data_IF_145652337119
#
_entry.id   IF_145652337119
#
_cell.length_a   1.000
_cell.length_b   1.000
_cell.length_c   1.000
_cell.angle_alpha   90.00
_cell.angle_beta   90.00
_cell.angle_gamma   90.00
#
_symmetry.space_group_name_H-M   'P 1'
#
loop_
_entity.id
_entity.type
_entity.pdbx_description
1 polymer ?
#
# COMPACT_ATOMS: atom_id res chain seq x y z
N UNK A 1 6.62 19.53 -12.78
CA UNK A 1 7.39 18.42 -12.16
C UNK A 1 8.19 18.31 -12.67
N UNK A 2 9.80 18.58 -12.91
CA UNK A 2 10.95 18.40 -13.43
C UNK A 2 11.91 18.58 -11.88
N UNK A 3 12.00 17.36 -11.83
CA UNK A 3 13.74 17.24 -10.69
C UNK A 3 13.74 15.65 -9.64
N UNK A 4 13.28 14.77 -9.93
CA UNK A 4 13.31 14.27 -8.89
C UNK A 4 14.41 12.70 -9.38
N UNK A 5 14.86 12.87 -10.85
CA UNK A 5 15.35 11.91 -11.68
C UNK A 5 16.86 12.00 -11.80
N UNK A 6 17.51 12.55 -11.28
CA UNK A 6 18.81 13.05 -11.77
C UNK A 6 19.87 12.10 -11.09
N UNK A 7 19.86 11.34 -10.07
CA UNK A 7 20.53 10.48 -9.24
C UNK A 7 20.16 9.84 -9.27
N UNK A 8 18.72 8.93 -9.67
CA UNK A 8 18.05 7.15 -9.38
C UNK A 8 17.98 6.96 -10.53
N UNK A 9 18.48 7.56 -12.07
CA UNK A 9 17.84 7.24 -13.31
C UNK A 9 19.08 5.75 -14.31
N UNK A 10 20.16 5.41 -13.27
CA UNK A 10 20.53 4.83 -13.40
C UNK A 10 20.22 3.02 -13.67
N UNK A 11 19.81 2.67 -12.36
CA UNK A 11 18.65 1.24 -12.21
C UNK A 11 17.90 0.90 -13.35
N UNK A 12 16.99 1.93 -14.05
CA UNK A 12 16.11 1.86 -14.91
C UNK A 12 16.73 1.28 -16.14
N UNK A 13 18.07 1.66 -16.50
CA UNK A 13 18.83 1.35 -17.86
C UNK A 13 19.68 0.02 -17.78
N UNK A 14 20.48 0.22 -16.71
CA UNK A 14 21.11 -0.55 -16.33
C UNK A 14 20.90 -2.21 -15.15
N UNK A 15 19.83 -1.80 -14.62
CA UNK A 15 18.90 -3.35 -14.20
C UNK A 15 18.31 -3.89 -15.47
N UNK A 16 18.65 -5.06 -15.94
CA UNK A 16 18.41 -5.38 -17.16
C UNK A 16 16.23 -5.95 -16.63
N UNK A 17 15.94 -6.37 -15.06
CA UNK A 17 14.54 -6.57 -15.06
C UNK A 17 13.90 -5.39 -15.06
N UNK A 18 14.18 -4.00 -15.02
CA UNK A 18 13.82 -2.68 -15.02
C UNK A 18 14.12 -2.31 -16.41
N UNK A 19 15.15 -2.40 -17.21
CA UNK A 19 15.55 -2.37 -18.31
C UNK A 19 14.81 -2.62 -20.02
N UNK A 20 14.20 -3.43 -19.63
CA UNK A 20 13.06 -4.50 -20.45
C UNK A 20 11.93 -3.78 -20.61
N UNK A 21 11.47 -3.16 -19.77
CA UNK A 21 9.96 -1.68 -19.74
C UNK A 21 10.46 -0.40 -20.27
N UNK A 22 11.55 -0.12 -19.49
CA UNK A 22 12.03 1.59 -19.35
C UNK A 22 13.17 1.83 -20.25
N UNK A 23 13.52 0.84 -20.75
CA UNK A 23 14.86 1.11 -21.68
C UNK A 23 14.65 0.04 -22.82
N UNK A 24 13.59 -0.30 -23.36
CA UNK A 24 14.07 -1.14 -24.23
C UNK A 24 14.88 -1.27 -25.36
N UNK A 25 15.38 -0.07 -25.69
CA UNK A 25 16.34 0.16 -26.68
C UNK A 25 17.74 -0.01 -26.00
N UNK A 26 17.76 0.22 -24.78
CA UNK A 26 18.81 0.61 -23.96
C UNK A 26 19.03 2.08 -23.65
N UNK A 27 17.97 2.88 -24.12
CA UNK A 27 17.88 4.35 -23.37
C UNK A 27 16.61 4.57 -22.87
N UNK A 28 16.84 4.75 -21.98
CA UNK A 28 15.70 5.73 -21.07
C UNK A 28 14.61 6.56 -22.02
N UNK A 29 12.65 5.31 -21.47
CA UNK A 29 11.67 6.18 -21.90
C UNK A 29 11.57 7.79 -21.69
N UNK A 30 11.56 8.50 -22.10
CA UNK A 30 11.06 9.96 -21.86
C UNK A 30 9.64 10.55 -21.27
N UNK A 31 9.66 12.01 -21.50
CA UNK A 31 8.28 12.35 -21.57
C UNK A 31 7.48 12.58 -22.73
N UNK A 32 6.48 11.97 -23.14
CA UNK A 32 5.47 11.28 -24.19
C UNK A 32 5.75 10.03 -25.32
N UNK A 33 7.07 9.44 -24.74
CA UNK A 33 6.80 7.92 -25.34
C UNK A 33 6.25 6.91 -24.69
N UNK A 34 5.90 5.79 -25.02
CA UNK A 34 4.74 5.12 -24.95
C UNK A 34 5.68 3.71 -23.78
N UNK A 35 4.88 3.64 -23.28
CA UNK A 35 5.70 2.41 -22.34
C UNK A 35 4.69 1.23 -22.85
N UNK A 36 4.88 -0.28 -22.86
CA UNK A 36 4.62 -1.25 -22.62
C UNK A 36 4.88 -2.02 -21.83
N UNK A 37 4.29 -2.96 -21.11
CA UNK A 37 4.53 -3.99 -19.91
C UNK A 37 3.81 -5.49 -20.58
N UNK A 38 4.47 -5.77 -21.52
CA UNK A 38 3.84 -6.99 -22.43
C UNK A 38 4.00 -8.06 -21.17
N UNK A 39 4.82 -8.36 -20.28
CA UNK A 39 5.26 -9.36 -19.16
C UNK A 39 4.01 -9.39 -18.45
N UNK A 40 3.79 -8.56 -17.86
CA UNK A 40 2.53 -7.69 -16.83
C UNK A 40 1.48 -8.09 -17.64
N UNK A 41 1.20 -7.60 -18.21
CA UNK A 41 -0.32 -7.98 -19.36
C UNK A 41 -0.25 -9.44 -19.33
N UNK A 42 0.37 -10.25 -19.60
CA UNK A 42 0.67 -11.84 -19.79
C UNK A 42 -0.18 -12.40 -18.16
N UNK A 43 0.63 -11.90 -17.28
CA UNK A 43 0.81 -12.31 -16.11
C UNK A 43 -0.80 -12.14 -15.21
N UNK A 44 -1.22 -10.92 -15.82
CA UNK A 44 -2.59 -10.15 -15.52
C UNK A 44 -3.83 -10.93 -16.10
N UNK A 45 -3.61 -11.52 -17.97
CA UNK A 45 -4.53 -12.32 -18.34
C UNK A 45 -4.47 -13.86 -17.42
N UNK A 46 -3.47 -13.90 -17.19
CA UNK A 46 -3.47 -15.36 -16.42
C UNK A 46 -4.08 -15.26 -15.37
N UNK A 47 -3.74 -14.65 -14.54
CA UNK A 47 -4.89 -14.17 -13.17
C UNK A 47 -6.29 -14.18 -13.83
N UNK A 48 -6.61 -13.53 -14.64
CA UNK A 48 -8.27 -13.36 -15.24
C UNK A 48 -8.68 -14.33 -15.73
N UNK A 49 -7.73 -15.20 -16.20
CA UNK A 49 -8.28 -16.35 -17.00
C UNK A 49 -8.61 -17.81 -15.95
N UNK A 50 -6.78 -17.93 -15.11
CA UNK A 50 -6.84 -19.33 -14.29
C UNK A 50 -7.57 -18.63 -12.92
N UNK A 51 -7.53 -17.68 -12.67
CA UNK A 51 -7.95 -17.14 -11.37
C UNK A 51 -6.88 -16.85 -10.06
N UNK A 52 -6.94 -16.29 -8.88
CA UNK A 52 -6.60 -16.43 -8.11
C UNK A 52 -4.83 -17.09 -7.74
N UNK A 53 -5.61 -18.47 -7.61
CA UNK A 53 -4.69 -19.58 -7.16
C UNK A 53 -3.17 -19.48 -8.59
N UNK A 54 -3.69 -19.01 -9.85
CA UNK A 54 -2.47 -18.79 -10.78
C UNK A 54 -1.52 -17.74 -10.47
N UNK A 55 -1.52 -17.68 -9.34
CA UNK A 55 -0.73 -16.31 -8.95
C UNK A 55 0.19 -17.46 -7.30
N UNK A 56 -0.23 -17.91 -6.86
CA UNK A 56 0.33 -18.64 -5.93
C UNK A 56 0.53 -20.01 -6.00
N UNK A 57 0.28 -20.21 -7.36
CA UNK A 57 0.57 -21.98 -7.93
C UNK A 57 1.09 -22.16 -8.77
N UNK A 58 1.55 -22.50 -9.61
CA UNK A 58 2.14 -23.04 -11.01
C UNK A 58 3.64 -21.70 -11.69
N UNK A 59 3.22 -21.48 -12.95
CA UNK A 59 3.82 -20.69 -13.49
C UNK A 59 4.75 -19.14 -12.73
N UNK A 60 3.81 -19.12 -12.48
CA UNK A 60 3.73 -17.51 -11.50
C UNK A 60 4.86 -17.36 -10.26
N UNK A 61 3.90 -18.81 -9.66
CA UNK A 61 4.83 -19.08 -8.38
C UNK A 61 6.42 -19.08 -8.29
N UNK A 62 6.67 -20.30 -9.31
CA UNK A 62 8.16 -20.53 -9.95
C UNK A 62 8.45 -19.51 -10.16
N UNK A 63 8.15 -18.53 -10.77
CA UNK A 63 9.31 -17.56 -11.29
C UNK A 63 9.50 -16.31 -10.17
N UNK A 64 8.69 -16.13 -9.37
CA UNK A 64 8.55 -15.56 -8.39
C UNK A 64 9.46 -15.96 -7.00
N UNK A 65 9.54 -17.58 -6.97
CA UNK A 65 10.80 -18.15 -6.00
C UNK A 65 11.62 -18.02 -6.40
N UNK A 66 12.24 -18.56 -8.15
CA UNK A 66 13.22 -18.34 -8.15
C UNK A 66 14.16 -17.23 -8.46
N UNK A 67 12.93 -15.89 -8.74
CA UNK A 67 14.03 -14.57 -8.47
C UNK A 67 13.99 -14.25 -7.10
N UNK A 68 13.63 -14.27 -6.35
CA UNK A 68 13.76 -13.89 -4.77
C UNK A 68 14.97 -15.34 -4.44
N UNK A 69 15.09 -16.09 -4.91
CA UNK A 69 16.30 -17.36 -4.32
C UNK A 69 17.64 -17.06 -5.31
N UNK A 70 17.40 -16.13 -6.37
CA UNK A 70 18.73 -15.87 -7.12
C UNK A 70 19.24 -14.62 -5.92
N UNK A 71 18.28 -13.85 -5.25
CA UNK A 71 18.27 -12.34 -4.30
C UNK A 71 18.62 -12.80 -2.96
N UNK A 72 19.17 -14.12 -2.85
CA UNK A 72 19.10 -14.73 -1.31
C UNK A 72 17.68 -14.72 -0.44
N UNK A 73 16.81 -14.72 -1.18
CA UNK A 73 15.68 -14.83 -0.37
C UNK A 73 14.94 -15.98 0.31
N UNK A 74 14.28 -16.63 1.11
CA UNK A 74 14.08 -17.93 1.70
C UNK A 74 12.55 -17.87 2.03
N UNK A 75 12.09 -17.51 0.78
CA UNK A 75 10.33 -17.92 0.73
C UNK A 75 10.27 -19.14 -0.19
N UNK A 76 9.85 -19.52 0.41
CA UNK A 76 9.28 -21.21 -1.03
C UNK A 76 8.38 -21.05 -1.80
N UNK A 77 7.97 -22.20 -2.11
CA UNK A 77 6.64 -22.54 -3.03
C UNK A 77 5.71 -23.10 -1.87
N UNK A 78 5.70 -23.86 -1.10
CA UNK A 78 4.76 -23.91 -0.01
C UNK A 78 4.20 -23.05 0.80
N UNK A 79 5.39 -21.95 0.71
CA UNK A 79 4.85 -20.34 1.49
C UNK A 79 3.69 -19.89 0.66
N UNK A 80 4.15 -19.45 -0.07
CA UNK A 80 2.85 -19.06 -1.10
C UNK A 80 1.42 -19.74 -1.40
N UNK A 81 1.78 -21.43 -1.39
CA UNK A 81 0.90 -22.31 -1.71
C UNK A 81 -0.30 -21.75 -0.45
N UNK A 82 0.16 -22.61 0.59
CA UNK A 82 -0.19 -22.03 2.21
C UNK A 82 -0.50 -20.69 2.37
N UNK A 83 -0.45 -19.77 1.63
CA UNK A 83 -1.15 -18.32 2.05
C UNK A 83 -2.22 -17.85 1.91
N UNK A 84 -2.96 -17.71 3.09
CA UNK A 84 -4.29 -17.37 3.40
C UNK A 84 -4.90 -15.88 3.33
N UNK A 85 -5.89 -15.84 2.65
CA UNK A 85 -6.56 -13.85 3.20
C UNK A 85 -6.86 -14.41 4.44
N UNK A 86 -6.71 -13.19 5.41
CA UNK A 86 -7.16 -13.59 7.01
C UNK A 86 -8.01 -12.32 6.74
N UNK A 87 -9.70 -12.57 6.74
CA UNK A 87 -11.17 -12.07 6.83
C UNK A 87 -11.40 -11.61 8.16
N UNK A 88 -11.33 -10.40 8.66
CA UNK A 88 -11.69 -9.53 10.19
C UNK A 88 -12.64 -9.08 9.78
N UNK A 89 -13.41 -8.87 11.03
CA UNK A 89 -14.51 -7.89 11.47
C UNK A 89 -13.96 -6.15 10.89
N UNK A 90 -14.61 -5.33 10.60
CA UNK A 90 -14.45 -4.40 10.55
C UNK A 90 -14.04 -3.18 11.58
N UNK A 91 -13.44 -2.33 12.04
CA UNK A 91 -13.93 -1.51 13.11
C UNK A 91 -14.84 -0.39 12.80
N UNK A 92 -16.06 -0.20 13.63
CA UNK A 92 -16.64 1.16 13.59
C UNK A 92 -16.76 1.91 14.43
N UNK A 93 -16.80 2.98 13.92
CA UNK A 93 -17.49 4.25 15.16
C UNK A 93 -18.72 4.77 14.61
N UNK A 94 -19.21 5.71 15.48
CA UNK A 94 -19.98 7.05 14.89
C UNK A 94 -19.63 7.89 15.30
N UNK A 95 -19.55 8.95 13.91
CA UNK A 95 -19.18 10.00 13.58
C UNK A 95 -20.05 11.06 13.15
N UNK A 96 -20.63 12.18 13.78
CA UNK A 96 -21.49 13.02 13.31
C UNK A 96 -22.63 12.42 12.68
N UNK A 97 -23.51 11.37 13.66
CA UNK A 97 -24.75 10.79 13.50
C UNK A 97 -24.24 9.92 11.98
N UNK A 98 -22.94 9.26 11.43
CA UNK A 98 -22.55 8.77 10.27
C UNK A 98 -21.87 7.44 11.26
N UNK A 99 -22.56 6.36 10.67
CA UNK A 99 -22.04 5.19 10.88
C UNK A 99 -20.29 4.64 9.94
N UNK A 100 -18.89 5.37 10.65
CA UNK A 100 -18.03 5.24 9.93
C UNK A 100 -17.08 3.65 9.92
N UNK A 101 -16.98 3.28 9.04
CA UNK A 101 -16.16 1.59 9.08
C UNK A 101 -15.05 1.89 8.33
N UNK A 102 -13.61 1.37 8.90
CA UNK A 102 -12.48 0.95 8.10
C UNK A 102 -11.63 -0.38 8.89
N UNK A 103 -11.03 -0.45 7.99
CA UNK A 103 -10.06 -1.97 8.40
C UNK A 103 -9.58 -2.03 9.93
N UNK A 104 -9.63 -2.72 10.31
CA UNK A 104 -9.15 -3.35 11.46
C UNK A 104 -7.52 -3.66 11.83
N UNK A 105 -6.46 -3.41 12.40
CA UNK A 105 -5.81 -4.00 12.91
C UNK A 105 -4.94 -5.90 12.14
N UNK A 106 -3.91 -5.30 11.09
CA UNK A 106 -2.77 -4.76 11.30
C UNK A 106 -2.57 -3.85 10.19
N UNK A 107 -4.00 -3.12 9.84
CA UNK A 107 -4.04 -1.78 8.90
C UNK A 107 -4.42 -1.09 9.83
N UNK A 108 -3.66 0.84 9.38
CA UNK A 108 -4.24 2.20 10.24
C UNK A 108 -5.72 2.13 9.84
N UNK A 109 -6.56 1.95 9.84
CA UNK A 109 -7.90 2.06 9.85
C UNK A 109 -8.27 2.77 10.96
N UNK A 110 -7.91 1.98 12.17
CA UNK A 110 -8.27 2.65 13.34
C UNK A 110 -7.96 3.38 14.17
N UNK A 111 -6.50 4.10 13.54
CA UNK A 111 -5.79 5.06 13.84
C UNK A 111 -6.85 6.16 12.79
N UNK A 112 -6.92 6.13 11.89
CA UNK A 112 -7.96 7.18 11.07
C UNK A 112 -9.41 7.36 11.67
N UNK A 113 -10.07 6.08 12.97
CA UNK A 113 -11.35 6.07 13.56
C UNK A 113 -11.15 7.12 14.71
N UNK A 114 -9.62 6.65 15.59
CA UNK A 114 -9.38 7.64 16.63
C UNK A 114 -9.22 8.97 15.95
N UNK A 115 -8.61 9.42 15.21
CA UNK A 115 -8.57 10.67 14.72
C UNK A 115 -10.06 11.57 14.69
N UNK A 116 -10.94 10.61 13.91
CA UNK A 116 -12.53 11.38 13.75
C UNK A 116 -12.53 11.87 14.95
N UNK A 117 -12.73 10.09 15.85
CA UNK A 117 -13.11 10.39 17.40
C UNK A 117 -12.87 11.67 18.04
N UNK A 118 -11.17 11.91 18.00
CA UNK A 118 -11.00 12.87 18.88
C UNK A 118 -11.10 14.45 18.18
N UNK A 119 -11.20 14.47 16.84
CA UNK A 119 -11.89 16.18 16.19
C UNK A 119 -13.23 15.84 16.65
N UNK A 120 -13.78 14.93 16.62
CA UNK A 120 -15.59 15.09 16.82
C UNK A 120 -15.97 15.78 18.19
N UNK A 121 -14.90 15.45 19.33
CA UNK A 121 -15.67 16.53 20.30
C UNK A 121 -15.15 18.27 20.33
N UNK A 122 -14.78 18.28 19.12
CA UNK A 122 -14.42 20.17 18.97
C UNK A 122 -15.81 20.54 18.41
N UNK A 123 -16.15 21.55 18.99
CA UNK A 123 -17.22 22.66 18.40
C UNK A 123 -16.46 23.40 17.70
N UNK A 124 -17.53 23.93 16.14
CA UNK A 124 -16.61 24.80 15.41
C UNK A 124 -15.75 24.15 14.24
N UNK A 125 -15.21 22.64 14.33
CA UNK A 125 -14.18 22.48 13.86
C UNK A 125 -14.63 21.88 12.09
N UNK A 126 -13.72 22.66 11.47
CA UNK A 126 -14.15 22.96 10.10
C UNK A 126 -14.49 24.14 9.62
N UNK A 127 -15.53 25.18 10.29
CA UNK A 127 -15.49 26.74 9.84
C UNK A 127 -14.43 27.47 9.74
N UNK A 128 -14.84 28.29 8.82
CA UNK A 128 -14.08 29.17 8.17
C UNK A 128 -13.04 30.25 8.99
N UNK A 129 -13.44 30.54 9.80
CA UNK A 129 -13.33 31.01 11.32
C UNK A 129 -12.35 30.57 12.23
N UNK A 130 -12.50 29.22 11.84
CA UNK A 130 -11.87 28.40 12.65
C UNK A 130 -10.53 27.26 11.90
N UNK A 131 -10.45 27.69 10.95
CA UNK A 131 -9.49 26.62 10.13
C UNK A 131 -8.00 26.73 10.21
N UNK A 132 -7.87 27.31 11.01
CA UNK A 132 -6.14 27.66 11.83
C UNK A 132 -6.29 26.64 12.89
N UNK A 133 -7.28 27.04 13.66
CA UNK A 133 -7.77 25.82 15.24
C UNK A 133 -8.33 24.41 14.60
N UNK A 134 -8.76 24.22 13.62
CA UNK A 134 -9.33 22.95 13.39
C UNK A 134 -8.21 22.28 12.30
N UNK A 135 -7.10 23.00 11.90
CA UNK A 135 -5.67 22.16 11.62
C UNK A 135 -4.93 21.85 12.47
N UNK A 136 -4.53 22.94 13.47
CA UNK A 136 -3.34 22.68 14.68
C UNK A 136 -4.22 21.10 15.35
N UNK A 137 -5.71 21.30 15.68
CA UNK A 137 -6.26 20.02 16.60
C UNK A 137 -6.22 18.63 15.13
N UNK A 138 -6.48 18.44 14.24
CA UNK A 138 -6.13 17.65 13.42
C UNK A 138 -4.77 17.32 13.29
N UNK A 139 -3.51 18.00 13.43
CA UNK A 139 -2.18 17.34 13.09
C UNK A 139 -2.16 16.54 14.42
N UNK A 140 -2.72 17.53 15.70
CA UNK A 140 -2.28 16.94 17.08
C UNK A 140 -3.28 15.59 17.33
N UNK A 141 -4.27 15.72 16.71
CA UNK A 141 -4.89 14.11 16.78
C UNK A 141 -4.63 12.97 15.97
N UNK A 142 -3.71 13.57 14.99
CA UNK A 142 -2.97 12.61 14.00
C UNK A 142 -2.03 12.29 14.66
N UNK A 143 -0.94 12.90 15.34
CA UNK A 143 -0.15 12.44 15.85
C UNK A 143 -0.48 11.40 17.27
N UNK A 144 -1.15 11.99 17.95
CA UNK A 144 -1.84 11.22 19.17
C UNK A 144 -2.18 9.40 18.46
N UNK A 145 -2.96 9.74 17.10
CA UNK A 145 -3.69 8.71 16.78
C UNK A 145 -2.38 7.49 16.24
N UNK A 146 -1.25 8.16 15.86
CA UNK A 146 0.05 7.43 15.49
C UNK A 146 0.97 7.20 16.69
N UNK A 147 0.84 7.73 17.55
CA UNK A 147 1.56 7.40 18.62
C UNK A 147 1.17 5.64 19.36
N UNK A 148 -0.34 5.78 19.24
CA UNK A 148 -1.22 4.72 19.49
C UNK A 148 -0.65 3.15 18.93
N UNK A 149 -0.64 3.29 18.11
CA UNK A 149 0.39 2.02 17.33
C UNK A 149 1.48 1.75 17.55
N UNK A 150 2.40 2.77 18.09
CA UNK A 150 4.06 2.53 18.64
C UNK A 150 3.77 1.67 19.72
N UNK A 151 2.55 1.73 20.62
CA UNK A 151 2.45 0.73 22.14
C UNK A 151 2.06 -0.64 21.76
N UNK A 152 2.81 -1.56 21.57
CA UNK A 152 2.38 -2.83 21.69
C UNK A 152 1.59 -3.46 21.97
N UNK A 153 0.56 -2.86 23.22
CA UNK A 153 0.10 -3.65 23.89
C UNK A 153 -1.88 -2.61 24.44
N UNK A 154 -2.19 -1.90 23.36
CA UNK A 154 -3.37 -1.41 23.70
C UNK A 154 -4.18 -1.72 22.98
N UNK A 155 -3.77 -2.29 21.81
CA UNK A 155 -5.11 -2.92 20.51
C UNK A 155 -5.70 -4.00 21.05
N UNK A 156 -5.42 -5.01 21.82
CA UNK A 156 -5.98 -6.35 21.99
C UNK A 156 -7.04 -6.28 22.96
N UNK A 157 -7.77 -5.29 23.52
CA UNK A 157 -8.81 -4.85 24.00
C UNK A 157 -9.59 -3.93 23.45
N UNK A 158 -10.51 -4.28 22.46
CA UNK A 158 -11.86 -3.74 21.58
C UNK A 158 -12.49 -5.07 21.09
#
# INVERSE_FOLDING_TARGET
MRSATSGHSDFLTLNPTWAIDFAPNGTRLGLGDTITRKRYADTLETIAQKGADAFYTGAIANATITALSAANGTMTLEDLANYTVAIRPPAAIEYRGYKVKSCSAPASGTVALSVLKTVEGYEGFGEEVMVNLSTHRLDEAIRFGYGEVRTPNKFNCM
#
